data_IF_306261914522
#
_entry.id   IF_306261914522
#
_cell.length_a   1.000
_cell.length_b   1.000
_cell.length_c   1.000
_cell.angle_alpha   90.00
_cell.angle_beta   90.00
_cell.angle_gamma   90.00
#
_symmetry.space_group_name_H-M   'P 1'
#
loop_
_entity.id
_entity.type
_entity.pdbx_description
1 polymer ?
#
# COMPACT_ATOMS: atom_id res chain seq x y z
N UNK A 1 16.92 31.20 -68.89
CA UNK A 1 15.52 30.13 -68.96
C UNK A 1 15.30 29.69 -67.03
N UNK A 2 14.27 30.61 -66.85
CA UNK A 2 13.67 30.79 -65.29
C UNK A 2 13.25 29.37 -64.77
N UNK A 3 14.04 29.12 -62.89
CA UNK A 3 12.71 28.91 -62.81
C UNK A 3 13.39 29.22 -60.98
N UNK A 4 12.78 29.91 -60.60
CA UNK A 4 12.93 30.35 -59.09
C UNK A 4 12.11 28.99 -57.75
N UNK A 5 12.83 28.88 -56.49
CA UNK A 5 12.50 28.56 -55.47
C UNK A 5 12.85 27.63 -54.58
N UNK A 6 12.96 27.22 -53.48
CA UNK A 6 12.63 28.70 -52.11
C UNK A 6 13.48 27.83 -50.94
N UNK A 7 14.27 28.84 -50.37
CA UNK A 7 14.62 28.56 -48.94
C UNK A 7 13.58 29.08 -48.56
N UNK A 8 12.71 27.79 -47.08
CA UNK A 8 12.55 28.42 -46.14
C UNK A 8 11.79 26.78 -45.20
N UNK A 9 12.24 26.26 -44.45
CA UNK A 9 11.66 24.91 -43.55
C UNK A 9 12.13 25.02 -42.63
N UNK A 10 12.41 25.71 -41.36
CA UNK A 10 12.97 25.60 -40.16
C UNK A 10 11.42 25.14 -39.12
N UNK A 11 12.07 24.39 -38.30
CA UNK A 11 10.82 23.82 -37.29
C UNK A 11 9.72 23.02 -37.73
N UNK A 12 9.07 22.21 -37.12
CA UNK A 12 9.58 21.56 -35.57
C UNK A 12 9.34 20.37 -34.99
N UNK A 13 10.53 20.11 -34.63
CA UNK A 13 10.68 18.68 -33.56
C UNK A 13 9.86 18.71 -32.86
N UNK A 14 8.36 17.95 -32.94
CA UNK A 14 7.45 17.95 -31.58
C UNK A 14 7.35 16.38 -31.34
N UNK A 15 8.38 15.21 -31.17
CA UNK A 15 8.21 13.82 -30.53
C UNK A 15 7.73 13.94 -29.45
N UNK A 16 6.26 14.11 -29.54
CA UNK A 16 5.24 13.51 -28.71
C UNK A 16 5.82 12.15 -27.68
N UNK A 17 6.85 12.63 -27.06
CA UNK A 17 7.38 11.33 -25.76
C UNK A 17 6.22 11.80 -24.82
N UNK A 18 5.11 10.78 -25.08
CA UNK A 18 4.15 10.39 -24.15
C UNK A 18 4.94 10.26 -22.66
N UNK A 19 5.96 10.73 -21.45
CA UNK A 19 5.83 9.64 -20.91
C UNK A 19 5.15 9.13 -19.71
N UNK A 20 4.77 7.65 -20.14
CA UNK A 20 4.34 6.64 -18.97
C UNK A 20 5.52 6.46 -18.57
N UNK A 21 4.63 7.45 -17.29
CA UNK A 21 5.74 7.26 -16.25
C UNK A 21 5.15 5.87 -15.33
N UNK A 22 6.28 4.84 -15.75
CA UNK A 22 6.11 3.80 -15.00
C UNK A 22 5.98 3.90 -13.26
N UNK A 23 4.89 4.07 -12.62
CA UNK A 23 4.73 3.96 -11.35
C UNK A 23 5.17 2.63 -11.35
N UNK A 24 5.99 1.72 -11.14
CA UNK A 24 6.74 0.50 -10.51
C UNK A 24 7.38 0.86 -9.38
N UNK A 25 6.85 1.62 -7.87
CA UNK A 25 6.86 1.52 -6.54
C UNK A 25 6.02 1.73 -5.71
N UNK A 26 6.42 0.11 -5.24
CA UNK A 26 5.07 -0.20 -4.14
C UNK A 26 3.69 -0.56 -4.17
N UNK A 27 3.41 -1.80 -5.91
CA UNK A 27 1.99 -2.76 -5.39
C UNK A 27 2.42 -3.64 -4.08
N UNK A 28 2.07 -3.08 -2.70
CA UNK A 28 2.11 -3.90 -1.90
C UNK A 28 0.88 -4.33 -2.20
N UNK A 29 0.95 -5.75 -1.44
CA UNK A 29 -0.63 -6.53 -1.41
C UNK A 29 -1.81 -5.83 -1.00
N UNK A 30 -1.60 -4.80 -0.76
CA UNK A 30 -2.87 -3.96 -0.56
C UNK A 30 -3.83 -3.60 -1.09
N UNK A 31 -3.25 -3.38 -2.69
CA UNK A 31 -4.47 -3.88 -3.91
C UNK A 31 -5.63 -5.12 -3.79
N UNK A 32 -4.36 -5.94 -3.92
CA UNK A 32 -4.92 -7.48 -3.54
C UNK A 32 -6.35 -7.43 -2.13
N UNK A 33 -5.72 -6.93 -1.46
CA UNK A 33 -6.39 -6.98 -0.40
C UNK A 33 -8.15 -6.32 -0.64
N UNK A 34 -7.93 -5.14 -1.02
CA UNK A 34 -8.90 -4.16 -1.51
C UNK A 34 -10.10 -4.75 -2.05
N UNK A 35 -9.48 -5.80 -2.96
CA UNK A 35 -10.03 -6.42 -4.21
C UNK A 35 -10.95 -7.59 -2.89
N UNK A 36 -10.18 -8.26 -1.91
CA UNK A 36 -10.77 -8.83 -0.94
C UNK A 36 -12.12 -7.96 -0.06
N UNK A 37 -11.38 -6.42 0.09
CA UNK A 37 -12.60 -6.10 0.94
C UNK A 37 -13.65 -5.81 0.10
N UNK A 38 -13.89 -4.99 -1.35
CA UNK A 38 -14.66 -5.07 -2.00
C UNK A 38 -15.38 -6.47 -2.41
N UNK A 39 -15.19 -7.19 -2.96
CA UNK A 39 -15.85 -8.58 -3.37
C UNK A 39 -15.97 -9.77 -2.43
N UNK A 40 -15.61 -9.93 -0.73
CA UNK A 40 -15.51 -10.71 -0.09
C UNK A 40 -14.52 -12.08 -0.19
N UNK A 41 -14.00 -12.03 -1.17
CA UNK A 41 -12.85 -13.24 -1.07
C UNK A 41 -11.31 -12.93 -1.22
N UNK A 42 -10.38 -13.78 -1.03
CA UNK A 42 -9.16 -13.78 -1.43
C UNK A 42 -8.46 -13.78 -3.24
N UNK A 43 -8.06 -12.57 -3.67
CA UNK A 43 -7.56 -13.31 -4.90
C UNK A 43 -6.37 -12.99 -4.75
N UNK A 44 -5.52 -13.66 -6.29
CA UNK A 44 -4.30 -13.77 -6.37
C UNK A 44 -3.95 -12.61 -7.24
N UNK A 45 -2.49 -12.49 -7.26
CA UNK A 45 -1.26 -11.70 -8.16
C UNK A 45 -2.04 -12.07 -9.60
N UNK A 46 -2.18 -13.00 -10.34
CA UNK A 46 -2.88 -13.23 -11.67
C UNK A 46 -4.02 -12.78 -12.30
N UNK A 47 -4.84 -12.17 -10.94
CA UNK A 47 -6.13 -11.23 -11.93
C UNK A 47 -6.24 -10.18 -11.93
N UNK A 48 -4.56 -9.04 -11.90
CA UNK A 48 -4.00 -8.05 -12.03
C UNK A 48 -2.94 -8.22 -13.29
N UNK A 49 -2.76 -9.10 -12.75
CA UNK A 49 -1.25 -9.23 -13.46
C UNK A 49 -0.73 -10.48 -14.39
N UNK A 50 -0.08 -10.23 -15.61
CA UNK A 50 0.18 -11.59 -16.37
C UNK A 50 0.88 -12.49 -15.74
N UNK A 51 1.91 -12.58 -14.93
CA UNK A 51 2.88 -13.57 -14.23
C UNK A 51 3.54 -13.01 -13.13
N UNK A 52 1.94 -12.73 -12.37
CA UNK A 52 2.46 -12.64 -10.48
C UNK A 52 2.50 -11.07 -10.57
N UNK A 53 2.98 -10.78 -9.27
CA UNK A 53 3.19 -9.91 -8.78
C UNK A 53 4.22 -8.91 -8.61
N UNK A 54 4.08 -7.86 -9.27
CA UNK A 54 5.31 -6.89 -9.79
C UNK A 54 5.35 -7.24 -11.59
N UNK A 55 5.23 -8.14 -12.37
CA UNK A 55 5.27 -8.24 -13.27
C UNK A 55 3.76 -7.58 -14.08
N UNK A 56 3.91 -7.35 -15.80
CA UNK A 56 3.21 -6.44 -16.40
C UNK A 56 1.44 -6.65 -15.88
N UNK A 57 0.35 -5.60 -16.11
CA UNK A 57 -0.97 -6.32 -15.62
C UNK A 57 -0.86 -6.59 -17.17
N UNK A 58 -2.37 -7.70 -16.80
CA UNK A 58 -3.35 -7.75 -17.84
C UNK A 58 -4.18 -7.15 -17.93
N UNK A 59 -5.00 -6.96 -18.68
CA UNK A 59 -6.22 -6.03 -19.44
C UNK A 59 -7.08 -5.90 -18.18
N UNK A 60 -7.42 -6.31 -17.73
CA UNK A 60 -8.23 -6.03 -15.91
C UNK A 60 -7.35 -5.19 -15.67
N UNK A 61 -5.89 -5.48 -14.92
CA UNK A 61 -5.21 -4.52 -13.97
C UNK A 61 -4.95 -3.09 -15.05
N UNK A 62 -4.95 -3.29 -16.30
CA UNK A 62 -4.81 -1.89 -16.97
C UNK A 62 -5.75 -1.52 -17.01
N UNK A 63 -6.72 -1.99 -17.02
CA UNK A 63 -7.94 -1.15 -16.47
C UNK A 63 -8.47 -0.86 -15.61
N UNK A 64 -7.92 -1.60 -14.40
CA UNK A 64 -8.09 -0.87 -13.15
C UNK A 64 -6.92 -0.21 -12.73
N UNK A 65 -5.87 0.02 -13.35
CA UNK A 65 -4.74 1.07 -13.41
C UNK A 65 -5.05 2.01 -13.74
N UNK A 66 -5.74 2.51 -14.92
CA UNK A 66 -6.52 3.44 -15.58
C UNK A 66 -7.24 4.40 -15.18
N UNK A 67 -8.12 3.68 -14.00
CA UNK A 67 -9.18 4.10 -13.07
C UNK A 67 -8.75 4.57 -11.86
N UNK A 68 -7.49 4.44 -11.45
CA UNK A 68 -6.80 5.22 -10.51
C UNK A 68 -6.23 4.52 -9.34
N UNK A 69 -6.74 3.13 -9.21
CA UNK A 69 -6.26 1.47 -8.51
C UNK A 69 -6.61 1.70 -6.80
N UNK A 70 -7.58 1.96 -6.70
CA UNK A 70 -8.44 2.31 -5.30
C UNK A 70 -10.16 1.60 -5.69
N UNK A 71 -10.61 1.80 -4.34
CA UNK A 71 -11.73 0.58 -4.14
C UNK A 71 -12.82 1.69 -5.43
N UNK A 72 -13.03 2.70 -5.63
CA UNK A 72 -13.56 3.54 -6.53
C UNK A 72 -13.61 2.92 -8.10
N UNK A 73 -12.00 2.29 -8.55
CA UNK A 73 -11.95 1.87 -9.78
C UNK A 73 -12.27 0.62 -9.97
N UNK A 74 -12.63 -0.15 -9.18
CA UNK A 74 -13.07 -1.37 -9.23
C UNK A 74 -14.63 -1.50 -9.70
N UNK A 75 -15.22 -0.63 -9.34
CA UNK A 75 -16.94 -0.51 -9.44
C UNK A 75 -16.85 0.29 -10.71
N UNK A 76 -16.09 1.40 -11.79
CA UNK A 76 -16.12 1.49 -12.64
C UNK A 76 -15.93 0.62 -13.85
N UNK A 77 -14.87 -0.35 -13.46
CA UNK A 77 -14.22 -1.19 -14.50
C UNK A 77 -15.64 -2.69 -14.33
N UNK A 78 -16.63 -2.90 -13.33
CA UNK A 78 -17.57 -3.68 -13.41
C UNK A 78 -17.87 -4.09 -14.40
N UNK A 79 -18.41 -3.24 -15.30
CA UNK A 79 -19.26 -3.53 -16.61
C UNK A 79 -18.68 -3.36 -17.78
N UNK A 80 -17.10 -3.56 -17.62
CA UNK A 80 -16.34 -3.40 -18.92
C UNK A 80 -16.24 -5.07 -19.06
N UNK A 81 -16.24 -5.48 -20.55
CA UNK A 81 -15.25 -6.60 -20.98
C UNK A 81 -13.96 -6.15 -20.76
N UNK A 82 -13.28 -6.54 -19.99
CA UNK A 82 -11.58 -6.09 -20.43
C UNK A 82 -10.83 -6.94 -21.14
N UNK A 83 -10.95 -7.84 -21.74
CA UNK A 83 -10.34 -9.15 -22.19
C UNK A 83 -10.76 -9.48 -23.36
N UNK A 84 -12.07 -9.02 -23.90
CA UNK A 84 -12.96 -8.86 -24.92
C UNK A 84 -13.47 -10.38 -25.14
N UNK A 85 -14.13 -11.10 -23.97
CA UNK A 85 -14.44 -12.88 -24.30
C UNK A 85 -15.56 -12.86 -24.75
N UNK A 86 -16.61 -11.47 -24.34
CA UNK A 86 -18.24 -11.35 -24.23
C UNK A 86 -18.79 -11.50 -22.90
N UNK A 87 -17.59 -11.46 -21.83
CA UNK A 87 -18.83 -11.25 -20.43
C UNK A 87 -17.91 -9.98 -19.87
N UNK A 88 -18.94 -9.65 -19.22
CA UNK A 88 -18.55 -7.97 -17.90
C UNK A 88 -17.77 -8.76 -16.82
N UNK A 89 -16.49 -7.99 -16.86
CA UNK A 89 -15.82 -7.94 -15.26
C UNK A 89 -16.23 -8.84 -14.25
N UNK A 90 -17.69 -7.97 -13.65
CA UNK A 90 -18.42 -8.28 -12.62
C UNK A 90 -18.78 -10.15 -12.92
N UNK A 91 -19.49 -10.55 -13.84
CA UNK A 91 -20.05 -11.70 -13.78
C UNK A 91 -18.97 -12.90 -14.04
N UNK A 92 -17.64 -12.26 -14.23
CA UNK A 92 -16.06 -12.86 -14.14
C UNK A 92 -15.87 -13.43 -12.35
N UNK A 93 -16.27 -12.27 -12.14
CA UNK A 93 -15.24 -12.30 -10.54
C UNK A 93 -16.53 -12.81 -9.51
N UNK A 94 -17.42 -12.74 -10.10
CA UNK A 94 -19.51 -13.48 -9.01
C UNK A 94 -18.85 -15.17 -9.70
N UNK A 95 -18.28 -15.56 -10.78
CA UNK A 95 -17.86 -16.37 -11.32
C UNK A 95 -16.63 -17.06 -10.58
N UNK A 96 -15.85 -16.45 -10.36
CA UNK A 96 -14.13 -16.55 -9.85
C UNK A 96 -13.76 -17.38 -10.95
N UNK A 97 -14.02 -16.55 -12.02
CA UNK A 97 -13.24 -16.77 -13.41
C UNK A 97 -11.95 -15.53 -13.73
N UNK A 98 -11.05 -15.14 -14.61
CA UNK A 98 -10.17 -14.15 -14.55
C UNK A 98 -10.35 -13.07 -15.64
N UNK A 99 -11.37 -12.13 -15.05
CA UNK A 99 -11.06 -11.00 -16.26
C UNK A 99 -10.50 -10.33 -16.89
N UNK A 100 -9.32 -11.28 -16.65
CA UNK A 100 -8.01 -10.77 -17.70
C UNK A 100 -7.13 -11.47 -18.47
N UNK A 101 -7.99 -12.90 -18.60
CA UNK A 101 -7.61 -13.94 -19.45
C UNK A 101 -8.70 -14.56 -20.16
N UNK A 102 -8.95 -14.46 -21.58
CA UNK A 102 -10.22 -14.96 -22.48
C UNK A 102 -10.14 -15.96 -22.24
N UNK A 103 -9.51 -16.90 -21.83
CA UNK A 103 -9.58 -18.71 -21.54
C UNK A 103 -10.51 -18.61 -20.48
N UNK A 104 -10.26 -17.73 -19.65
CA UNK A 104 -11.50 -17.30 -18.17
C UNK A 104 -12.51 -17.28 -17.94
N UNK A 105 -13.47 -17.98 -18.48
CA UNK A 105 -14.94 -17.35 -18.61
C UNK A 105 -15.94 -17.68 -17.46
N UNK A 106 -17.26 -17.42 -17.19
CA UNK A 106 -18.12 -17.31 -15.97
C UNK A 106 -18.62 -18.91 -16.06
N UNK A 107 -18.27 -19.66 -17.60
CA UNK A 107 -18.68 -20.95 -17.68
C UNK A 107 -17.25 -22.27 -17.64
N UNK A 108 -16.23 -21.41 -17.42
CA UNK A 108 -15.11 -22.21 -17.57
C UNK A 108 -13.60 -21.22 -16.80
N UNK A 109 -13.92 -21.33 -15.39
CA UNK A 109 -12.88 -20.24 -14.72
C UNK A 109 -11.48 -20.64 -14.42
N UNK A 110 -11.34 -22.01 -14.73
CA UNK A 110 -10.13 -22.53 -14.97
C UNK A 110 -9.33 -22.68 -13.52
N UNK A 111 -7.85 -22.90 -13.33
CA UNK A 111 -7.55 -23.14 -12.38
C UNK A 111 -6.45 -21.62 -11.74
N UNK A 112 -6.95 -20.53 -12.10
CA UNK A 112 -5.75 -19.30 -11.80
C UNK A 112 -5.69 -19.28 -10.41
N UNK A 113 -6.86 -19.22 -9.47
CA UNK A 113 -7.16 -19.20 -8.08
C UNK A 113 -7.08 -20.39 -7.29
N UNK A 114 -6.19 -21.11 -8.03
CA UNK A 114 -5.68 -22.68 -7.18
C UNK A 114 -4.19 -22.47 -6.56
N UNK A 115 -3.56 -21.03 -7.01
CA UNK A 115 -2.09 -20.88 -6.28
C UNK A 115 -2.29 -20.49 -4.65
N UNK A 116 -1.53 -20.73 -4.01
CA UNK A 116 -1.65 -20.00 -2.35
C UNK A 116 -1.07 -18.77 -2.87
N UNK A 117 -1.83 -17.76 -1.97
CA UNK A 117 -1.23 -16.66 -1.69
C UNK A 117 -0.80 -16.37 -0.82
N UNK A 118 0.77 -16.36 -1.07
CA UNK A 118 2.17 -16.10 -0.29
C UNK A 118 1.85 -14.43 -0.36
N UNK A 119 2.00 -14.16 0.80
CA UNK A 119 1.95 -12.92 1.82
C UNK A 119 3.26 -12.18 1.58
N UNK A 120 3.73 -11.32 0.92
CA UNK A 120 4.63 -10.90 0.81
C UNK A 120 5.71 -10.05 1.80
N UNK A 121 6.97 -10.43 2.27
CA UNK A 121 7.60 -10.23 3.92
C UNK A 121 8.24 -9.77 3.23
N UNK A 122 8.43 -8.03 3.46
CA UNK A 122 9.68 -7.02 3.41
C UNK A 122 10.99 -7.60 4.04
N UNK A 123 11.56 -9.02 4.28
CA UNK A 123 12.68 -9.11 5.48
C UNK A 123 13.36 -7.86 5.56
N UNK A 124 14.20 -7.40 4.08
CA UNK A 124 15.02 -6.30 4.49
C UNK A 124 14.66 -4.60 5.35
N UNK A 125 13.91 -4.42 5.12
CA UNK A 125 12.96 -3.37 5.38
C UNK A 125 12.87 -3.96 7.27
N UNK A 126 12.21 -5.36 7.47
CA UNK A 126 11.69 -5.41 8.40
C UNK A 126 13.03 -5.65 9.76
N UNK A 127 14.13 -6.22 8.95
CA UNK A 127 14.98 -6.49 9.99
C UNK A 127 15.98 -4.95 10.66
N UNK A 128 15.80 -3.58 9.64
CA UNK A 128 16.06 -2.66 10.28
C UNK A 128 14.96 -2.10 11.45
N UNK A 129 14.01 -2.61 11.30
CA UNK A 129 13.24 -2.37 13.17
C UNK A 129 13.63 -3.13 13.76
N UNK A 130 13.77 -4.49 13.32
CA UNK A 130 14.04 -5.78 14.29
C UNK A 130 15.13 -6.29 13.83
N UNK A 131 16.51 -5.55 14.13
CA UNK A 131 17.83 -6.48 13.73
C UNK A 131 18.29 -8.13 14.32
N UNK A 132 17.14 -8.36 15.53
CA UNK A 132 17.51 -9.57 15.94
C UNK A 132 16.42 -10.67 15.51
N UNK A 133 15.63 -10.41 14.66
CA UNK A 133 14.69 -11.27 14.08
C UNK A 133 15.24 -12.10 13.45
N UNK A 134 14.55 -13.58 13.20
CA UNK A 134 15.37 -14.39 12.52
C UNK A 134 13.88 -14.85 11.23
N UNK A 135 12.66 -14.69 11.90
CA UNK A 135 11.70 -15.02 11.62
C UNK A 135 10.27 -14.14 11.41
N UNK A 136 9.28 -13.78 10.51
CA UNK A 136 8.57 -12.81 10.03
C UNK A 136 7.35 -13.72 9.81
N UNK A 137 6.05 -13.48 10.64
CA UNK A 137 4.69 -13.90 9.94
C UNK A 137 3.99 -12.65 9.50
N UNK A 138 3.38 -12.74 8.51
CA UNK A 138 2.37 -11.21 8.22
C UNK A 138 0.41 -11.98 8.57
N UNK A 139 0.24 -10.98 9.46
CA UNK A 139 -1.20 -11.32 9.62
C UNK A 139 -2.38 -9.95 9.04
N UNK A 140 -2.84 -10.28 8.26
CA UNK A 140 -4.00 -9.12 7.27
C UNK A 140 -4.99 -8.82 7.78
N UNK A 141 -4.68 -7.71 8.12
CA UNK A 141 -6.25 -7.29 8.50
C UNK A 141 -7.18 -6.58 7.77
N UNK A 142 -8.32 -6.28 8.26
CA UNK A 142 -9.32 -5.66 7.64
C UNK A 142 -9.98 -4.66 8.17
N UNK A 143 -10.35 -3.41 7.76
CA UNK A 143 -11.13 -2.31 8.99
C UNK A 143 -12.60 -1.93 7.78
N UNK A 144 -13.41 -2.79 8.46
CA UNK A 144 -14.75 -2.19 7.87
C UNK A 144 -15.25 -0.57 7.58
N UNK A 145 -16.17 -0.23 6.84
CA UNK A 145 -16.56 0.96 6.67
C UNK A 145 -16.74 1.69 8.18
N UNK A 146 -17.68 0.88 8.75
CA UNK A 146 -18.10 1.62 9.96
C UNK A 146 -16.36 1.47 11.46
N UNK A 147 -16.12 0.76 11.11
CA UNK A 147 -14.55 0.69 11.88
C UNK A 147 -14.14 1.80 11.77
N UNK A 148 -13.70 2.07 10.27
CA UNK A 148 -12.87 2.84 9.74
C UNK A 148 -13.36 4.63 10.61
N UNK A 149 -14.78 4.60 10.39
CA UNK A 149 -15.37 5.93 10.55
C UNK A 149 -15.16 6.40 11.93
N UNK A 150 -15.79 5.19 13.25
CA UNK A 150 -15.25 5.05 14.54
C UNK A 150 -13.74 6.02 14.54
N UNK A 151 -12.89 5.06 14.24
CA UNK A 151 -11.20 5.38 14.20
C UNK A 151 -10.94 6.40 13.20
N UNK A 152 -11.24 7.12 12.50
CA UNK A 152 -10.94 8.80 12.43
C UNK A 152 -11.61 9.94 12.82
N UNK A 153 -13.13 9.51 13.42
CA UNK A 153 -13.05 10.23 14.68
C UNK A 153 -12.38 10.42 15.69
N UNK A 154 -11.97 8.88 16.47
CA UNK A 154 -11.12 9.19 17.32
C UNK A 154 -9.84 9.71 17.08
N UNK A 155 -9.29 9.64 16.27
CA UNK A 155 -8.12 10.31 15.51
C UNK A 155 -7.81 11.35 14.92
N UNK A 156 -8.73 11.59 14.51
CA UNK A 156 -8.83 13.09 14.04
C UNK A 156 -8.42 13.13 12.26
N UNK A 157 -7.73 11.80 11.92
CA UNK A 157 -7.25 11.79 10.53
C UNK A 157 -8.11 10.95 10.06
N UNK A 158 -7.87 11.21 8.64
CA UNK A 158 -8.68 10.21 7.79
C UNK A 158 -7.64 9.05 7.42
N UNK A 159 -8.11 7.56 7.46
CA UNK A 159 -7.22 6.70 6.81
C UNK A 159 -7.58 6.50 5.08
N UNK A 160 -6.27 6.08 4.41
CA UNK A 160 -6.54 6.05 3.03
C UNK A 160 -7.26 4.75 3.22
N UNK A 161 -7.10 4.15 1.62
CA UNK A 161 -7.60 3.23 1.14
C UNK A 161 -6.81 1.83 1.71
N UNK A 162 -5.38 1.89 1.15
CA UNK A 162 -4.13 0.75 1.77
C UNK A 162 -4.22 1.12 3.48
N UNK A 163 -4.76 1.76 3.99
CA UNK A 163 -4.85 1.96 5.43
C UNK A 163 -5.91 0.69 5.91
N UNK A 164 -7.26 0.74 4.94
CA UNK A 164 -7.95 -0.09 5.73
C UNK A 164 -7.92 -1.77 5.23
N UNK A 165 -6.52 -1.98 4.82
CA UNK A 165 -6.19 -3.90 4.98
C UNK A 165 -4.77 -3.38 5.49
N UNK A 166 -4.37 -2.98 6.84
CA UNK A 166 -3.09 -3.25 7.21
C UNK A 166 -2.53 -4.38 6.82
N UNK A 167 -1.28 -4.86 6.63
CA UNK A 167 -0.72 -5.81 7.05
C UNK A 167 0.70 -5.93 8.12
N UNK A 168 -0.27 -6.77 9.18
CA UNK A 168 1.02 -6.53 10.58
C UNK A 168 2.28 -7.60 10.41
N UNK A 169 3.45 -7.09 10.66
CA UNK A 169 4.73 -8.20 10.63
C UNK A 169 5.03 -8.51 11.80
N UNK A 170 4.88 -9.71 12.26
CA UNK A 170 5.01 -10.33 13.61
C UNK A 170 6.16 -10.33 12.91
N UNK A 171 7.88 -10.17 14.48
CA UNK A 171 9.17 -10.53 14.69
C UNK A 171 9.51 -11.83 15.78
N UNK A 172 9.88 -12.84 15.33
CA UNK A 172 10.86 -13.29 16.00
C UNK A 172 12.20 -13.84 16.27
N UNK A 173 12.68 -13.90 17.04
CA UNK A 173 13.63 -14.61 17.47
C UNK A 173 13.58 -16.29 16.58
N UNK A 174 15.33 -16.92 16.89
CA UNK A 174 15.04 -18.18 16.14
C UNK A 174 15.06 -19.06 17.11
N UNK A 175 14.56 -18.59 18.37
CA UNK A 175 13.84 -19.66 19.42
C UNK A 175 12.35 -19.64 19.77
N UNK A 176 12.00 -18.71 18.97
CA UNK A 176 10.55 -18.49 18.80
C UNK A 176 10.03 -17.41 19.49
N UNK A 177 11.03 -16.79 20.27
CA UNK A 177 10.46 -15.16 21.21
C UNK A 177 9.84 -14.64 20.05
N UNK A 178 8.72 -13.95 20.26
CA UNK A 178 7.32 -12.73 19.35
C UNK A 178 8.66 -11.47 20.29
N UNK A 179 9.48 -10.69 19.14
CA UNK A 179 10.09 -9.53 20.04
C UNK A 179 9.40 -8.62 19.50
N UNK A 180 7.98 -8.10 18.76
CA UNK A 180 7.18 -7.39 18.52
C UNK A 180 6.24 -7.43 17.17
N UNK A 181 5.74 -5.91 16.89
CA UNK A 181 5.19 -6.36 15.62
C UNK A 181 5.30 -5.33 14.99
N UNK A 182 5.30 -5.01 13.90
CA UNK A 182 5.84 -4.15 12.99
C UNK A 182 4.30 -3.81 12.02
N UNK A 183 4.17 -2.27 11.68
CA UNK A 183 3.45 -2.20 10.98
C UNK A 183 4.30 -0.79 9.38
N UNK A 184 4.39 -1.12 8.39
CA UNK A 184 4.85 -0.65 7.06
C UNK A 184 3.48 0.36 6.24
N UNK A 185 4.20 1.39 6.05
CA UNK A 185 3.30 2.93 5.70
C UNK A 185 4.75 3.62 4.45
N UNK A 186 3.59 3.95 3.41
CA UNK A 186 3.98 4.22 2.62
C UNK A 186 2.98 5.64 1.99
N UNK A 187 3.61 6.55 1.28
CA UNK A 187 3.22 8.08 0.76
C UNK A 187 3.91 8.42 -0.48
N UNK A 188 2.72 8.78 -1.40
CA UNK A 188 3.52 9.50 -2.61
C UNK A 188 2.59 10.88 -2.56
N UNK A 189 2.83 11.83 -2.73
CA UNK A 189 2.41 13.33 -3.00
C UNK A 189 3.18 14.02 -4.04
N UNK A 190 2.70 14.24 -4.84
CA UNK A 190 3.63 15.40 -5.87
C UNK A 190 5.05 14.74 -6.41
N UNK A 191 5.01 13.22 -6.69
CA UNK A 191 6.64 12.81 -6.76
C UNK A 191 7.28 12.39 -5.59
N UNK A 192 7.20 13.25 -4.13
CA UNK A 192 7.38 13.00 -3.29
C UNK A 192 7.12 11.72 -2.57
N UNK A 193 8.02 10.62 -2.24
CA UNK A 193 7.41 9.27 -1.72
C UNK A 193 8.44 9.60 -0.62
N UNK A 194 7.35 8.90 0.65
CA UNK A 194 7.85 8.51 1.99
C UNK A 194 7.54 7.29 2.27
N UNK A 195 8.25 6.36 2.28
CA UNK A 195 8.55 4.73 2.96
C UNK A 195 8.75 4.75 4.24
N UNK A 196 8.16 4.29 5.40
CA UNK A 196 8.74 3.81 6.43
C UNK A 196 8.03 2.55 6.64
N UNK A 197 8.16 2.46 8.45
CA UNK A 197 7.77 1.24 9.25
C UNK A 197 7.66 1.62 10.65
N UNK A 198 6.94 1.30 11.80
CA UNK A 198 6.65 1.21 13.07
C UNK A 198 7.03 0.49 13.58
N UNK A 199 7.73 -0.24 14.40
CA UNK A 199 7.70 -1.51 15.86
C UNK A 199 7.08 -1.46 16.30
N UNK A 200 6.11 -1.77 17.53
CA UNK A 200 5.62 -1.94 17.91
C UNK A 200 5.82 -3.37 19.39
N UNK A 201 5.88 -3.26 20.59
CA UNK A 201 5.82 -4.17 21.42
C UNK A 201 4.50 -4.60 21.41
N UNK A 202 4.39 -6.35 22.54
CA UNK A 202 3.22 -6.67 22.36
C UNK A 202 1.79 -6.09 22.84
N UNK A 203 1.85 -5.24 23.17
CA UNK A 203 1.27 -4.29 24.16
C UNK A 203 1.02 -3.07 23.07
N UNK A 204 1.15 -2.68 22.41
CA UNK A 204 0.92 -1.20 21.11
C UNK A 204 2.27 -0.48 21.60
N UNK A 205 3.38 -0.66 22.43
CA UNK A 205 4.35 0.56 22.68
C UNK A 205 4.84 0.35 21.47
N UNK A 206 5.55 1.77 21.06
CA UNK A 206 6.80 1.66 19.97
C UNK A 206 7.96 1.83 20.34
N UNK A 207 8.67 0.69 19.94
CA UNK A 207 9.64 -0.06 20.01
C UNK A 207 10.74 1.09 19.37
N UNK A 208 10.21 1.27 18.04
CA UNK A 208 11.64 1.66 17.17
C UNK A 208 10.95 2.56 15.84
N UNK A 209 11.02 3.42 15.05
CA UNK A 209 10.51 4.24 13.83
C UNK A 209 11.93 4.51 13.10
N UNK A 210 11.52 3.71 11.77
CA UNK A 210 12.41 3.93 10.84
C UNK A 210 11.61 4.29 9.41
N UNK A 211 12.33 5.62 8.65
CA UNK A 211 12.21 6.11 7.23
C UNK A 211 13.28 5.34 6.39
N UNK A 212 12.55 4.35 5.55
CA UNK A 212 13.53 3.45 4.65
C UNK A 212 13.92 4.33 3.46
N UNK A 213 13.02 5.26 2.98
CA UNK A 213 13.26 5.97 1.77
C UNK A 213 12.38 7.15 1.92
N UNK A 214 13.03 8.44 1.54
CA UNK A 214 12.04 9.72 1.41
C UNK A 214 13.03 10.56 0.21
N UNK A 215 12.16 11.19 -0.30
CA UNK A 215 12.08 12.38 -1.59
C UNK A 215 12.05 13.82 -1.10
N UNK A 216 11.77 13.99 0.23
CA UNK A 216 11.79 15.66 0.86
C UNK A 216 13.00 16.18 0.63
N UNK A 217 14.05 16.00 1.18
CA UNK A 217 15.64 16.45 1.34
C UNK A 217 16.63 15.15 1.12
N UNK A 218 17.51 15.11 0.38
CA UNK A 218 18.28 13.99 0.44
C UNK A 218 19.48 14.52 1.36
N UNK A 219 19.79 13.01 2.00
CA UNK A 219 20.34 12.85 3.07
C UNK A 219 20.15 13.48 4.31
N UNK A 220 18.95 14.26 4.46
CA UNK A 220 18.34 14.49 5.98
C UNK A 220 18.30 13.78 7.19
N UNK A 221 19.09 14.12 7.90
CA UNK A 221 19.22 13.15 9.42
C UNK A 221 18.22 13.31 10.04
N UNK A 222 17.38 12.39 10.50
CA UNK A 222 16.78 12.33 11.19
C UNK A 222 16.33 11.84 12.50
N UNK A 223 17.50 11.22 12.96
CA UNK A 223 17.89 10.09 14.17
C UNK A 223 16.97 10.44 15.02
N UNK A 224 17.45 12.18 15.73
CA UNK A 224 17.07 12.60 16.80
C UNK A 224 15.48 12.80 16.52
N UNK A 225 15.04 12.74 15.59
CA UNK A 225 13.35 13.09 15.74
C UNK A 225 12.96 12.03 15.55
N UNK A 226 13.24 10.83 14.87
CA UNK A 226 12.96 9.52 15.39
C UNK A 226 12.60 8.68 16.65
N UNK A 227 13.83 8.91 16.99
CA UNK A 227 14.01 8.73 18.12
C UNK A 227 13.01 9.43 19.52
N UNK A 228 12.23 10.41 19.13
CA UNK A 228 11.04 10.91 19.78
C UNK A 228 9.69 9.84 19.87
N UNK A 229 9.72 8.87 19.16
CA UNK A 229 8.64 8.28 19.04
C UNK A 229 8.94 6.83 20.21
N UNK A 230 10.00 6.76 20.39
CA UNK A 230 10.03 5.19 21.48
C UNK A 230 9.50 5.36 22.78
N UNK A 231 9.25 4.61 22.95
CA UNK A 231 8.35 4.49 24.42
C UNK A 231 7.01 5.22 24.13
N UNK A 232 6.56 6.20 23.31
CA UNK A 232 5.27 6.49 22.71
C UNK A 232 3.82 4.99 22.26
N UNK A 233 2.66 5.67 22.75
CA UNK A 233 1.68 4.69 22.45
C UNK A 233 0.50 5.39 21.70
N UNK A 234 -0.36 4.71 21.58
CA UNK A 234 -1.90 5.35 20.77
C UNK A 234 -2.41 6.73 21.62
N UNK A 235 -2.29 6.87 22.98
CA UNK A 235 -2.57 7.86 24.16
C UNK A 235 -1.81 9.11 23.69
N UNK A 236 -0.71 9.10 23.24
CA UNK A 236 0.40 10.04 22.71
C UNK A 236 -0.38 10.59 21.36
N UNK A 237 -0.75 12.31 21.96
CA UNK A 237 -0.99 13.14 20.70
C UNK A 237 -0.54 13.18 19.46
N UNK A 238 0.91 12.97 19.43
CA UNK A 238 1.67 13.40 18.18
C UNK A 238 1.40 14.48 17.24
N UNK A 239 1.44 15.81 18.47
CA UNK A 239 1.52 16.88 17.16
C UNK A 239 3.32 17.19 17.89
N UNK A 240 3.70 17.69 16.63
CA UNK A 240 4.82 18.65 16.52
C UNK A 240 4.63 20.27 16.95
N UNK A 241 5.58 20.67 17.48
CA UNK A 241 5.45 21.67 19.20
C UNK A 241 5.31 21.22 20.00
N UNK A 242 4.34 20.38 20.35
CA UNK A 242 3.55 19.98 22.00
C UNK A 242 4.61 18.81 22.35
N UNK A 243 4.54 17.89 21.68
CA UNK A 243 4.52 16.27 21.72
C UNK A 243 6.33 16.39 21.27
N UNK A 244 6.92 16.56 20.38
CA UNK A 244 7.90 16.73 19.23
C UNK A 244 8.24 17.38 18.80
N UNK A 245 9.90 17.75 18.93
CA UNK A 245 10.09 18.73 18.11
C UNK A 245 11.07 18.38 16.79
N UNK A 246 10.10 19.02 16.42
CA UNK A 246 10.63 18.95 14.53
C UNK A 246 11.59 19.09 14.46
N UNK A 247 11.94 18.28 12.68
CA UNK A 247 13.56 19.22 12.15
C UNK A 247 13.34 20.46 11.67
N UNK A 248 14.34 21.22 11.72
CA UNK A 248 14.57 22.85 11.11
C UNK A 248 13.28 22.77 9.94
N UNK A 249 12.77 23.67 9.71
CA UNK A 249 11.88 23.82 8.53
C UNK A 249 11.13 22.91 7.51
N UNK A 250 10.87 21.51 8.28
CA UNK A 250 10.24 20.58 8.16
C UNK A 250 9.41 20.20 9.20
N UNK A 251 8.54 21.59 9.29
CA UNK A 251 7.28 21.28 10.34
C UNK A 251 6.28 20.23 9.74
N UNK A 252 5.98 20.72 8.81
CA UNK A 252 4.63 19.81 7.89
C UNK A 252 5.23 18.53 7.54
N UNK A 253 6.43 18.09 7.14
CA UNK A 253 7.04 16.78 7.22
C UNK A 253 6.96 15.97 8.24
N UNK A 254 7.90 16.65 9.09
CA UNK A 254 7.34 15.78 10.38
C UNK A 254 5.81 15.71 10.92
N UNK A 255 5.14 16.54 11.10
CA UNK A 255 3.60 16.26 11.20
C UNK A 255 3.31 15.11 10.65
N UNK A 256 3.69 14.90 9.24
CA UNK A 256 2.99 13.67 7.99
C UNK A 256 3.37 12.77 8.88
N UNK A 257 4.72 12.50 9.40
CA UNK A 257 5.67 11.06 9.93
C UNK A 257 4.34 11.03 11.20
N UNK A 258 4.24 12.32 12.00
CA UNK A 258 3.39 12.25 13.26
C UNK A 258 1.82 11.53 13.24
N UNK A 259 1.73 12.00 11.97
CA UNK A 259 0.26 11.58 11.15
C UNK A 259 0.20 9.90 11.00
N UNK A 260 1.37 9.34 10.67
CA UNK A 260 1.38 7.55 10.51
C UNK A 260 1.31 7.05 11.18
N UNK A 261 2.35 7.83 12.24
CA UNK A 261 2.65 7.30 13.56
C UNK A 261 1.30 6.80 14.42
N UNK A 262 0.68 7.58 14.67
CA UNK A 262 -0.87 8.10 15.63
C UNK A 262 -1.45 7.13 14.59
N UNK A 263 -1.47 7.18 13.44
CA UNK A 263 -2.80 6.21 13.06
C UNK A 263 -1.99 4.93 13.09
N UNK A 264 -1.13 4.32 12.56
CA UNK A 264 -0.34 3.01 13.29
C UNK A 264 -0.41 2.33 14.46
N UNK A 265 -1.08 3.36 15.75
CA UNK A 265 -0.27 3.00 16.96
C UNK A 265 -2.32 2.56 17.27
N UNK A 266 -3.15 3.31 16.65
CA UNK A 266 -4.50 3.47 16.67
C UNK A 266 -4.77 1.93 16.08
N UNK A 267 -4.00 1.59 14.84
CA UNK A 267 -4.55 0.55 14.16
C UNK A 267 -3.86 -0.55 15.03
N UNK A 268 -2.43 -0.71 15.21
CA UNK A 268 -2.11 -1.74 15.99
C UNK A 268 -3.19 -1.92 17.56
N UNK A 269 -3.59 -1.33 18.29
CA UNK A 269 -4.66 -1.77 19.10
C UNK A 269 -6.15 -2.09 18.72
N UNK A 270 -6.43 -1.42 17.90
CA UNK A 270 -8.04 -1.32 17.59
C UNK A 270 -8.47 -2.57 16.58
N UNK A 271 -6.96 -3.02 15.93
CA UNK A 271 -7.33 -3.71 14.68
C UNK A 271 -6.53 -4.99 15.38
N UNK A 272 -5.39 -5.01 15.83
CA UNK A 272 -4.34 -6.17 15.69
C UNK A 272 -4.79 -6.97 17.25
N UNK A 273 -4.38 -5.82 18.30
CA UNK A 273 -4.49 -6.47 19.83
C UNK A 273 -5.72 -6.58 20.25
N UNK A 274 -7.22 -6.15 19.46
CA UNK A 274 -8.28 -6.40 19.61
C UNK A 274 -8.82 -7.84 19.17
N UNK A 275 -8.12 -8.14 17.78
CA UNK A 275 -7.97 -9.80 17.88
C UNK A 275 -7.80 -11.21 18.63
N UNK A 276 -6.85 -10.76 19.49
CA UNK A 276 -6.00 -11.46 20.51
C UNK A 276 -6.68 -11.67 21.67
N UNK A 277 -7.87 -10.63 21.90
CA UNK A 277 -8.85 -10.93 23.55
C UNK A 277 -9.79 -11.68 23.10
N UNK A 278 -9.85 -13.15 23.38
CA UNK A 278 -11.19 -13.45 23.13
C UNK A 278 -12.66 -13.03 23.61
N UNK A 279 -13.63 -12.78 22.38
CA UNK A 279 -14.78 -12.63 22.82
C UNK A 279 -15.01 -12.86 24.00
N UNK A 280 -15.24 -12.57 24.96
CA UNK A 280 -16.02 -12.77 26.39
C UNK A 280 -17.88 -12.85 26.22
#
# INVERSE_FOLDING_TARGET
MFRKRNYLGFLFLLGLFLFFQVTALFSFPAKRRLFELKYGYKTVCNQCHVDGGGSDNNDYGLDFHHNGQNLAAFTKIEAKDSDADGFPNLAEIQAKSNPGDPRSTPKKPGNYMQAEVETFIPKKNLLKLFPNASQFKAVEGIISLEKKSQLEKKIGLVLSEDEQVPTFFEAYTKAGEKLGVALLFASMEHHKHTFGGVAFTNTGMIIKLVIFKQREQKKLKMDSFLKQFEGKSKDSQFKIGKDFTSLPKMEIFCQKICDFVKKSSWMMQEIYLSQEKPQD
#
